data_IF_575187449175
#
_entry.id   IF_575187449175
#
_cell.length_a   1.000
_cell.length_b   1.000
_cell.length_c   1.000
_cell.angle_alpha   90.00
_cell.angle_beta   90.00
_cell.angle_gamma   90.00
#
_symmetry.space_group_name_H-M   'P 1'
#
loop_
_entity.id
_entity.type
_entity.pdbx_description
1 polymer ?
#
# COMPACT_ATOMS: atom_id res chain seq x y z
N UNK A 1 5.15 8.01 -46.17
CA UNK A 1 6.48 8.31 -44.67
C UNK A 1 5.22 9.07 -43.60
N UNK A 2 4.13 9.36 -43.98
CA UNK A 2 3.35 10.79 -43.10
C UNK A 2 2.55 9.88 -41.81
N UNK A 3 1.72 8.72 -42.89
CA UNK A 3 1.10 7.66 -41.56
C UNK A 3 2.16 7.19 -40.41
N UNK A 4 3.31 6.76 -40.47
CA UNK A 4 3.49 6.09 -39.96
C UNK A 4 4.77 6.57 -38.78
N UNK A 5 5.28 8.19 -39.37
CA UNK A 5 5.38 9.28 -38.37
C UNK A 5 4.72 9.72 -37.48
N UNK A 6 2.85 10.05 -37.62
CA UNK A 6 2.30 10.44 -37.11
C UNK A 6 2.15 8.86 -35.73
N UNK A 7 2.09 7.63 -36.33
CA UNK A 7 1.46 6.64 -35.21
C UNK A 7 2.41 6.71 -34.58
N UNK A 8 3.93 6.84 -34.94
CA UNK A 8 4.67 6.97 -33.71
C UNK A 8 4.86 7.87 -32.92
N UNK A 9 4.32 9.01 -33.51
CA UNK A 9 4.12 10.11 -32.25
C UNK A 9 3.13 9.98 -31.35
N UNK A 10 1.82 9.56 -31.62
CA UNK A 10 0.70 9.05 -30.90
C UNK A 10 1.22 8.27 -30.01
N UNK A 11 1.80 6.90 -30.64
CA UNK A 11 2.72 6.11 -29.59
C UNK A 11 3.44 6.22 -28.70
N UNK A 12 4.42 7.42 -28.91
CA UNK A 12 5.08 8.18 -27.61
C UNK A 12 4.26 8.92 -26.33
N UNK A 13 3.48 9.96 -27.16
CA UNK A 13 2.65 10.52 -26.49
C UNK A 13 1.69 9.62 -25.41
N UNK A 14 1.39 8.77 -26.25
CA UNK A 14 0.61 7.33 -24.96
C UNK A 14 1.55 7.05 -23.98
N UNK A 15 2.65 6.43 -24.32
CA UNK A 15 3.70 5.48 -23.33
C UNK A 15 4.22 6.72 -22.46
N UNK A 16 4.61 8.44 -22.67
CA UNK A 16 4.62 9.34 -21.85
C UNK A 16 3.32 9.78 -20.91
N UNK A 17 2.44 9.75 -21.23
CA UNK A 17 1.15 9.85 -20.88
C UNK A 17 0.49 8.48 -19.94
N UNK A 18 1.14 7.62 -19.88
CA UNK A 18 0.44 6.45 -19.09
C UNK A 18 0.99 6.46 -17.94
N UNK A 19 -0.15 6.49 -17.06
CA UNK A 19 0.19 6.75 -15.48
C UNK A 19 1.40 5.25 -14.82
N UNK A 20 2.10 5.43 -14.05
CA UNK A 20 2.48 4.01 -13.99
C UNK A 20 1.61 3.26 -13.28
N UNK A 21 1.52 1.76 -14.12
CA UNK A 21 0.75 0.73 -13.90
C UNK A 21 0.31 0.04 -12.48
N UNK A 22 1.39 0.37 -11.87
CA UNK A 22 1.85 -0.21 -10.12
C UNK A 22 1.53 0.73 -9.72
N UNK A 23 1.48 2.33 -9.62
CA UNK A 23 2.57 3.15 -8.19
C UNK A 23 1.35 3.10 -6.93
N UNK A 24 1.44 2.35 -6.00
CA UNK A 24 0.89 2.85 -4.86
C UNK A 24 1.02 4.23 -4.56
N UNK A 25 -0.21 4.99 -4.48
CA UNK A 25 0.06 6.43 -3.99
C UNK A 25 -0.87 6.24 -2.52
N UNK A 26 0.68 6.59 -1.67
CA UNK A 26 0.18 7.20 -0.59
C UNK A 26 -0.02 8.31 0.13
N UNK A 27 -0.71 8.97 0.92
CA UNK A 27 -1.24 9.75 1.48
C UNK A 27 -1.00 9.67 3.20
N UNK A 28 -0.77 10.78 3.85
CA UNK A 28 -0.87 10.93 5.36
C UNK A 28 -1.45 12.36 5.25
N UNK A 29 -2.60 11.84 5.97
CA UNK A 29 -3.56 12.89 6.67
C UNK A 29 -3.68 13.07 8.15
N UNK A 30 -4.31 13.85 8.76
CA UNK A 30 -4.20 14.35 10.27
C UNK A 30 -4.55 13.40 11.15
N UNK A 31 -5.64 12.77 10.90
CA UNK A 31 -6.08 11.60 11.64
C UNK A 31 -6.15 10.06 11.04
N UNK A 32 -5.35 10.26 9.82
CA UNK A 32 -5.46 8.65 8.73
C UNK A 32 -4.47 8.71 8.28
N UNK A 33 -3.23 7.89 8.05
CA UNK A 33 -2.78 7.84 6.67
C UNK A 33 -3.40 6.29 5.63
N UNK A 34 -2.72 6.20 4.28
CA UNK A 34 -3.16 5.08 4.13
C UNK A 34 -2.43 5.15 2.27
N UNK A 35 -2.51 3.91 1.96
CA UNK A 35 -1.45 3.83 0.47
C UNK A 35 -2.96 3.22 -0.42
N UNK A 36 -2.88 3.28 -1.55
CA UNK A 36 -3.99 2.92 -2.77
C UNK A 36 -3.24 1.86 -3.59
N UNK A 37 -3.47 0.74 -3.77
CA UNK A 37 -2.73 0.11 -4.87
C UNK A 37 -3.28 -0.69 -6.16
N UNK A 38 -3.23 -1.25 -6.96
CA UNK A 38 -4.19 -2.27 -7.91
C UNK A 38 -4.29 -3.44 -7.31
N UNK A 39 -4.25 -3.94 -5.96
CA UNK A 39 -4.34 -5.13 -5.21
C UNK A 39 -5.23 -4.97 -3.66
N UNK A 40 -5.60 -3.25 -3.73
CA UNK A 40 -6.27 -2.84 -2.38
C UNK A 40 -5.98 -1.37 -2.06
N UNK A 41 -6.51 -1.44 -1.10
CA UNK A 41 -6.25 0.25 -0.25
C UNK A 41 -6.33 -0.59 1.22
N UNK A 42 -4.73 0.34 1.41
CA UNK A 42 -4.66 0.62 3.17
C UNK A 42 -4.46 1.62 3.90
N UNK A 43 -5.95 1.63 4.98
CA UNK A 43 -5.88 3.20 5.89
C UNK A 43 -5.93 2.86 6.97
N UNK A 44 -4.79 3.15 7.54
CA UNK A 44 -4.65 3.42 9.56
C UNK A 44 -5.34 5.08 9.66
N UNK A 45 -6.18 4.61 10.85
CA UNK A 45 -6.08 5.74 12.07
C UNK A 45 -4.75 6.36 12.61
N UNK A 46 -4.59 7.37 12.15
CA UNK A 46 -3.24 7.60 13.14
C UNK A 46 -3.55 7.62 14.75
N UNK A 47 -2.66 7.21 15.33
CA UNK A 47 -2.69 7.18 16.78
C UNK A 47 -3.01 8.71 16.98
N UNK A 48 -4.16 9.53 17.35
CA UNK A 48 -4.13 10.66 17.91
C UNK A 48 -3.36 10.30 19.59
N UNK A 49 -2.44 11.25 19.91
CA UNK A 49 -1.76 11.29 20.97
C UNK A 49 -2.50 11.61 22.05
N UNK A 50 -3.42 10.54 22.56
CA UNK A 50 -4.04 10.36 23.62
C UNK A 50 -3.15 9.44 24.65
N UNK A 51 -3.27 9.57 26.14
CA UNK A 51 -2.39 8.92 27.06
C UNK A 51 -3.39 7.98 27.15
N UNK A 52 -4.25 7.05 26.07
CA UNK A 52 -3.92 5.50 26.19
C UNK A 52 -3.40 4.59 26.49
N UNK A 53 -2.82 3.67 27.01
CA UNK A 53 -1.84 2.92 26.92
C UNK A 53 -1.88 2.41 25.69
N UNK A 54 -0.93 3.15 25.00
CA UNK A 54 -0.23 2.33 23.39
C UNK A 54 -0.05 1.40 23.80
N UNK A 55 -0.86 0.00 23.36
CA UNK A 55 -0.12 -1.12 22.98
C UNK A 55 1.05 -0.70 22.19
N UNK A 56 2.02 0.06 22.81
CA UNK A 56 3.23 0.55 22.28
C UNK A 56 4.18 -0.68 21.67
N UNK A 57 3.39 -1.44 20.74
CA UNK A 57 4.23 -2.37 19.94
C UNK A 57 6.07 -2.17 20.43
N UNK A 58 6.45 -2.82 21.51
CA UNK A 58 7.60 -3.13 21.68
C UNK A 58 8.32 -2.98 20.40
N UNK A 59 9.31 -1.94 20.11
CA UNK A 59 10.16 -1.80 18.87
C UNK A 59 10.73 -3.34 18.71
N UNK A 60 10.55 -3.92 17.38
CA UNK A 60 10.90 -5.01 17.59
C UNK A 60 9.76 -6.17 17.85
N UNK A 61 8.60 -5.96 18.76
CA UNK A 61 7.86 -7.41 19.02
C UNK A 61 6.90 -7.52 17.67
N UNK A 62 7.15 -9.08 17.63
CA UNK A 62 6.53 -9.55 16.07
C UNK A 62 4.98 -9.64 17.25
N UNK A 63 3.65 -9.02 16.43
CA UNK A 63 2.11 -9.50 16.83
C UNK A 63 1.78 -10.25 15.76
N UNK A 64 1.25 -11.55 16.28
CA UNK A 64 1.01 -12.70 15.30
C UNK A 64 -0.82 -12.65 16.22
N UNK A 65 -1.92 -13.14 14.51
CA UNK A 65 -2.95 -13.54 15.01
C UNK A 65 -3.18 -14.70 13.87
N UNK A 66 -4.44 -15.36 14.86
CA UNK A 66 -4.91 -16.11 13.91
C UNK A 66 -6.39 -15.90 14.10
N UNK A 67 -6.81 -15.83 12.38
CA UNK A 67 -7.81 -15.52 12.12
C UNK A 67 -8.65 -17.02 11.92
N UNK A 68 -10.40 -17.28 11.17
CA UNK A 68 -10.69 -18.61 11.14
C UNK A 68 -10.06 -18.61 9.60
N UNK A 69 -9.79 -17.53 8.30
CA UNK A 69 -9.46 -17.62 7.16
C UNK A 69 -8.27 -17.35 6.94
N UNK A 70 -7.74 -16.48 7.66
CA UNK A 70 -6.55 -16.02 7.48
C UNK A 70 -5.73 -16.07 9.04
N UNK A 71 -4.07 -16.50 9.02
CA UNK A 71 -3.15 -16.34 9.90
C UNK A 71 -1.64 -15.04 9.67
N UNK A 72 -1.22 -14.21 10.40
CA UNK A 72 -0.34 -13.71 10.15
C UNK A 72 0.15 -13.17 10.92
N UNK A 73 1.39 -12.30 11.09
CA UNK A 73 2.56 -11.86 11.90
C UNK A 73 2.88 -10.72 11.20
N UNK A 74 3.03 -9.71 11.78
CA UNK A 74 4.16 -8.48 12.02
C UNK A 74 4.71 -7.85 12.68
N UNK A 75 6.06 -7.61 12.57
CA UNK A 75 7.22 -7.34 12.93
C UNK A 75 7.71 -6.08 12.13
N UNK A 76 9.30 -5.62 12.73
CA UNK A 76 10.20 -4.94 12.37
C UNK A 76 10.79 -4.96 10.81
N UNK A 77 10.86 -6.53 10.78
CA UNK A 77 11.26 -6.43 9.01
C UNK A 77 9.89 -6.88 8.04
N UNK A 78 9.38 -7.03 8.62
CA UNK A 78 7.43 -7.08 7.58
C UNK A 78 6.60 -7.47 7.96
N UNK A 79 5.58 -7.46 7.28
CA UNK A 79 4.48 -8.53 7.67
C UNK A 79 3.98 -9.49 6.76
N UNK A 80 3.56 -10.71 7.17
CA UNK A 80 3.00 -11.87 6.07
C UNK A 80 1.96 -12.48 6.57
N UNK A 81 0.99 -12.73 5.91
CA UNK A 81 -0.34 -12.69 6.47
C UNK A 81 -0.84 -14.54 4.99
N UNK A 82 -1.23 -15.18 5.53
CA UNK A 82 -1.35 -16.75 4.89
C UNK A 82 -2.37 -16.67 4.95
N UNK A 83 -3.39 -17.51 4.02
CA UNK A 83 -4.28 -18.27 4.35
C UNK A 83 -3.86 -19.76 5.16
N UNK A 84 -5.46 -19.98 5.30
CA UNK A 84 -4.88 -21.30 6.39
C UNK A 84 -4.74 -22.42 6.13
N UNK A 85 -5.71 -22.49 5.10
CA UNK A 85 -5.91 -23.97 4.44
C UNK A 85 -5.43 -23.53 2.70
#
# INVERSE_FOLDING_TARGET
>A
MGRAALAAMFALCALALSPPAHAVVCGAGVLRAGCVGPNGAAVVRRPVPVPRPAVVARPGAVRCAAGVYRAGCVGPNGAVVRKRY
#
